data_IF_852769505010
#
_entry.id   IF_852769505010
#
_cell.length_a   1.000
_cell.length_b   1.000
_cell.length_c   1.000
_cell.angle_alpha   90.00
_cell.angle_beta   90.00
_cell.angle_gamma   90.00
#
_symmetry.space_group_name_H-M   'P 1'
#
loop_
_entity.id
_entity.type
_entity.pdbx_description
1 polymer ?
#
# COMPACT_ATOMS: atom_id res chain seq x y z
N UNK A 1 14.77 -12.03 13.38
CA UNK A 1 14.39 -10.71 13.26
C UNK A 1 13.37 -10.21 12.99
N UNK A 2 13.37 -9.01 12.55
CA UNK A 2 12.01 -7.56 12.57
C UNK A 2 12.17 -6.93 11.59
N UNK A 3 11.40 -7.35 10.67
CA UNK A 3 10.98 -6.07 9.05
C UNK A 3 9.78 -5.48 9.61
N UNK A 4 10.13 -4.21 9.36
CA UNK A 4 9.13 -3.44 9.90
C UNK A 4 8.71 -2.56 8.22
N UNK A 5 7.53 -2.73 7.59
CA UNK A 5 7.60 -1.47 6.49
C UNK A 5 6.59 -0.51 6.42
N UNK A 6 6.65 0.76 6.75
CA UNK A 6 6.33 1.89 6.49
C UNK A 6 5.89 2.56 5.23
N UNK A 7 4.47 1.93 4.68
CA UNK A 7 4.05 2.22 3.26
C UNK A 7 3.68 3.71 3.69
N UNK A 8 2.65 3.87 2.21
CA UNK A 8 1.67 5.37 2.00
C UNK A 8 2.28 6.98 2.71
N UNK A 9 1.64 7.59 2.01
CA UNK A 9 2.45 9.08 2.74
C UNK A 9 2.04 9.73 1.85
N UNK A 10 0.20 9.56 2.02
CA UNK A 10 -0.97 10.28 0.87
C UNK A 10 -1.10 12.11 1.24
N UNK A 11 -0.64 12.12 3.11
CA UNK A 11 -1.62 13.12 3.76
C UNK A 11 0.31 13.36 4.59
N UNK A 12 0.34 14.76 5.54
CA UNK A 12 0.38 14.79 6.43
C UNK A 12 0.21 14.41 7.92
N UNK A 13 -1.22 13.33 8.01
CA UNK A 13 -1.64 12.88 8.92
C UNK A 13 -0.48 11.36 8.94
N UNK A 14 -0.39 11.02 7.75
CA UNK A 14 -0.19 9.69 7.18
C UNK A 14 1.74 9.90 7.91
N UNK A 15 2.07 10.82 7.25
CA UNK A 15 3.59 11.14 6.91
C UNK A 15 3.95 11.08 8.71
N UNK A 16 2.93 12.01 9.78
CA UNK A 16 3.54 12.11 10.88
C UNK A 16 3.37 11.28 11.65
N UNK A 17 2.35 9.35 11.38
CA UNK A 17 2.45 8.44 11.79
C UNK A 17 3.22 7.63 11.67
N UNK A 18 3.75 7.74 10.56
CA UNK A 18 5.01 7.12 9.89
C UNK A 18 6.32 7.30 10.99
N UNK A 19 6.63 8.46 11.10
CA UNK A 19 7.50 9.25 11.45
C UNK A 19 7.86 8.84 13.03
N UNK A 20 6.41 9.09 13.74
CA UNK A 20 5.92 8.63 15.23
C UNK A 20 6.81 7.01 15.44
N UNK A 21 5.72 6.10 14.43
CA UNK A 21 6.36 4.94 14.23
C UNK A 21 7.81 4.34 14.55
N UNK A 22 8.53 4.99 12.98
CA UNK A 22 9.47 4.67 13.21
C UNK A 22 10.73 5.30 14.26
N UNK A 23 10.54 6.37 15.65
CA UNK A 23 10.87 7.10 16.07
C UNK A 23 10.64 5.89 17.36
N UNK A 24 9.43 5.71 17.35
CA UNK A 24 8.67 4.20 18.57
C UNK A 24 10.18 3.53 18.42
N UNK A 25 10.10 2.53 17.22
CA UNK A 25 10.67 1.55 16.72
C UNK A 25 12.82 1.99 17.17
N UNK A 26 12.81 2.97 16.91
CA UNK A 26 14.29 3.27 16.77
C UNK A 26 14.67 3.22 18.72
N UNK A 27 13.76 4.15 18.98
CA UNK A 27 13.91 4.44 20.67
C UNK A 27 13.93 3.23 21.78
N UNK A 28 12.54 2.08 21.47
CA UNK A 28 12.11 1.38 22.45
C UNK A 28 12.82 0.35 21.48
N UNK A 29 13.02 -0.07 20.82
CA UNK A 29 13.53 -1.09 20.22
C UNK A 29 15.45 -1.29 19.62
N UNK A 30 15.93 -0.29 20.42
CA UNK A 30 17.12 0.34 20.28
C UNK A 30 18.12 -0.77 20.12
N UNK A 31 17.75 -2.01 20.84
CA UNK A 31 18.53 -3.59 21.32
C UNK A 31 18.54 -3.97 19.68
N UNK A 32 17.24 -3.95 19.14
CA UNK A 32 17.44 -4.49 17.26
C UNK A 32 18.37 -3.90 16.85
N UNK A 33 18.82 -2.70 16.70
CA UNK A 33 19.68 -1.92 15.93
C UNK A 33 20.83 -2.16 15.98
N UNK A 34 21.18 -2.67 17.18
CA UNK A 34 22.55 -2.89 17.47
C UNK A 34 22.99 -4.45 17.65
N UNK A 35 22.26 -5.41 16.92
CA UNK A 35 22.17 -6.80 16.55
C UNK A 35 22.59 -6.76 15.34
N UNK A 36 23.74 -6.68 14.66
CA UNK A 36 23.71 -6.59 13.08
C UNK A 36 22.85 -7.70 12.05
N UNK A 37 21.36 -8.10 12.78
CA UNK A 37 20.27 -9.04 12.15
C UNK A 37 19.05 -8.31 12.60
N UNK A 38 19.21 -7.27 13.46
CA UNK A 38 17.92 -7.39 13.99
C UNK A 38 16.46 -6.42 13.57
N UNK A 39 16.62 -5.32 12.66
CA UNK A 39 15.90 -4.42 12.07
C UNK A 39 15.93 -4.17 10.93
N UNK A 40 14.97 -4.79 9.76
CA UNK A 40 15.07 -3.99 8.32
C UNK A 40 13.73 -2.79 8.41
N UNK A 41 14.02 -1.82 7.84
CA UNK A 41 12.92 -1.10 7.83
C UNK A 41 12.94 -0.41 6.73
N UNK A 42 12.09 -0.76 6.11
CA UNK A 42 11.51 0.02 4.69
C UNK A 42 11.05 1.35 4.81
N UNK A 43 11.80 2.37 4.60
CA UNK A 43 11.36 3.45 4.57
C UNK A 43 10.43 3.79 3.71
N UNK A 44 9.30 5.16 3.53
CA UNK A 44 8.54 5.64 2.65
C UNK A 44 9.46 6.05 1.24
N UNK A 45 9.92 5.54 0.36
CA UNK A 45 10.18 5.90 -0.75
C UNK A 45 9.40 6.09 -1.97
N UNK A 46 9.55 6.72 -3.16
CA UNK A 46 8.85 6.06 -4.02
C UNK A 46 9.34 5.13 -4.95
N UNK A 47 8.79 3.62 -4.84
CA UNK A 47 9.20 3.04 -5.46
C UNK A 47 8.46 1.91 -6.37
N UNK A 48 8.24 1.87 -7.95
CA UNK A 48 7.56 0.88 -8.50
C UNK A 48 7.92 -0.61 -8.62
N UNK A 49 8.95 -1.01 -7.71
CA UNK A 49 8.85 -2.11 -7.67
C UNK A 49 8.72 -2.67 -5.87
N UNK A 50 8.04 -1.68 -5.29
CA UNK A 50 8.21 -2.03 -3.50
C UNK A 50 7.29 -3.41 -3.92
N UNK A 51 6.16 -3.81 -3.96
CA UNK A 51 5.49 -4.74 -3.81
C UNK A 51 6.63 -6.31 -3.80
N UNK A 52 7.18 -6.37 -4.76
CA UNK A 52 8.04 -7.48 -5.32
C UNK A 52 9.05 -7.67 -3.77
N UNK A 53 9.77 -6.12 -3.72
CA UNK A 53 10.59 -6.43 -2.62
C UNK A 53 9.94 -6.44 -1.25
N UNK A 54 8.96 -6.21 -0.95
CA UNK A 54 8.22 -6.52 -0.02
C UNK A 54 7.74 -8.20 0.10
N UNK A 55 7.16 -8.40 -0.79
CA UNK A 55 7.16 -10.08 -1.02
C UNK A 55 8.51 -10.96 -0.98
N UNK A 56 9.86 -10.30 -1.06
CA UNK A 56 10.65 -11.20 -0.85
C UNK A 56 10.98 -11.07 0.07
N UNK A 57 10.90 -10.05 0.92
CA UNK A 57 11.46 -9.98 2.31
C UNK A 57 10.86 -10.75 3.10
N UNK A 58 9.00 -11.16 3.17
CA UNK A 58 8.59 -11.44 3.78
C UNK A 58 8.38 -13.18 3.14
N UNK A 59 9.27 -13.63 2.38
CA UNK A 59 9.72 -15.15 1.78
C UNK A 59 10.69 -15.25 2.96
N UNK A 60 11.66 -14.91 3.33
CA UNK A 60 12.39 -14.81 4.07
C UNK A 60 12.59 -16.01 5.23
N UNK A 61 12.81 -16.85 5.54
CA UNK A 61 12.80 -18.04 6.98
C UNK A 61 13.55 -17.64 7.99
N UNK A 62 14.73 -16.57 7.85
CA UNK A 62 15.08 -16.23 9.41
C UNK A 62 14.53 -14.79 9.71
N UNK A 63 13.33 -14.12 9.30
CA UNK A 63 12.24 -12.92 9.35
C UNK A 63 11.31 -14.18 10.87
N UNK A 64 11.53 -13.15 11.81
CA UNK A 64 10.80 -13.89 12.58
C UNK A 64 9.11 -13.03 12.96
N UNK A 65 9.03 -11.47 12.68
CA UNK A 65 7.89 -10.79 12.83
C UNK A 65 8.29 -10.11 11.95
N UNK A 66 7.10 -9.70 11.21
CA UNK A 66 6.83 -8.27 10.62
C UNK A 66 5.85 -7.35 10.49
N UNK A 67 6.08 -6.10 10.88
CA UNK A 67 4.73 -5.42 11.28
C UNK A 67 4.56 -4.18 9.82
N UNK A 68 3.49 -4.34 9.14
CA UNK A 68 3.14 -4.14 8.04
C UNK A 68 2.32 -2.56 7.85
N UNK A 69 2.86 -1.50 8.53
CA UNK A 69 1.73 -0.21 8.30
C UNK A 69 1.36 0.76 6.98
N UNK A 70 0.47 0.62 6.09
CA UNK A 70 -0.04 0.99 4.73
C UNK A 70 -1.58 1.26 4.91
N UNK A 71 -2.59 1.95 3.96
CA UNK A 71 -3.78 1.64 3.30
C UNK A 71 -3.58 0.49 3.13
N UNK A 72 -5.48 0.14 3.59
CA UNK A 72 -5.92 -1.18 2.76
C UNK A 72 -7.33 -1.34 2.74
N UNK A 73 -7.62 -2.05 1.82
CA UNK A 73 -8.89 -2.78 1.98
C UNK A 73 -9.09 -4.41 1.83
N UNK A 74 -10.12 -4.95 1.99
CA UNK A 74 -10.38 -6.03 2.19
C UNK A 74 -9.24 -7.14 0.72
N UNK A 75 -9.63 -6.63 0.21
CA UNK A 75 -8.74 -7.16 -1.11
C UNK A 75 -7.25 -6.82 -1.48
N UNK A 76 -6.82 -5.67 -0.91
CA UNK A 76 -5.61 -4.69 -1.07
C UNK A 76 -4.85 -3.77 -0.15
N UNK A 77 -3.92 -4.12 -0.11
CA UNK A 77 -2.70 -3.46 0.22
C UNK A 77 -2.07 -2.56 -0.55
N UNK A 78 -2.39 -1.11 -0.18
CA UNK A 78 -1.51 -0.09 -0.98
C UNK A 78 -0.26 0.34 0.19
N UNK A 79 0.75 0.25 -1.07
CA UNK A 79 2.21 -0.22 -0.24
C UNK A 79 2.67 1.23 -0.56
N UNK A 80 2.43 1.92 -1.75
CA UNK A 80 3.03 3.12 -2.08
C UNK A 80 1.98 4.51 -1.69
N UNK A 81 2.32 5.48 -1.13
CA UNK A 81 1.58 6.91 -1.72
C UNK A 81 1.94 7.73 -3.38
N UNK A 82 2.20 9.02 -3.18
CA UNK A 82 2.58 9.45 -4.36
C UNK A 82 4.27 9.98 -3.86
N UNK A 83 4.86 9.86 -5.08
CA UNK A 83 6.15 10.14 -5.13
C UNK A 83 6.35 11.23 -4.79
N UNK A 84 7.59 11.43 -4.27
CA UNK A 84 8.07 13.13 -3.60
C UNK A 84 8.82 13.45 -4.86
N UNK A 85 8.64 14.66 -5.24
CA UNK A 85 8.22 14.92 -6.13
C UNK A 85 9.23 16.72 -6.34
N UNK A 86 9.98 17.29 -6.87
CA UNK A 86 10.16 18.78 -7.01
C UNK A 86 9.41 19.17 -8.81
N UNK A 87 9.04 17.91 -9.36
CA UNK A 87 8.79 18.33 -10.90
C UNK A 87 6.97 18.56 -10.65
N UNK A 88 6.64 19.94 -10.49
CA UNK A 88 4.92 20.46 -11.11
C UNK A 88 4.47 19.43 -11.82
N UNK A 89 4.99 18.65 -12.52
CA UNK A 89 4.53 17.63 -14.34
C UNK A 89 4.15 16.67 -13.41
N UNK A 90 4.77 16.18 -12.34
CA UNK A 90 4.62 14.73 -12.33
C UNK A 90 3.23 15.06 -10.88
N UNK A 91 3.47 16.53 -9.96
CA UNK A 91 1.92 16.73 -9.27
C UNK A 91 0.75 16.75 -10.10
N UNK A 92 0.82 17.53 -11.51
CA UNK A 92 -0.43 17.35 -12.30
C UNK A 92 -0.69 16.02 -12.65
N UNK A 93 0.22 15.35 -13.06
CA UNK A 93 -0.32 13.73 -13.51
C UNK A 93 -0.80 12.98 -12.51
N UNK A 94 -0.07 12.75 -11.33
CA UNK A 94 -1.03 12.64 -10.31
C UNK A 94 -2.44 12.73 -9.89
N UNK A 95 -2.37 14.30 -9.93
CA UNK A 95 -3.90 14.70 -9.55
C UNK A 95 -4.86 14.11 -11.30
N UNK A 96 -4.33 13.98 -12.02
CA UNK A 96 -5.11 13.89 -13.27
C UNK A 96 -5.29 12.56 -13.15
N UNK A 97 -4.65 11.40 -12.39
CA UNK A 97 -4.82 9.75 -12.44
C UNK A 97 -5.65 9.90 -11.18
N UNK A 98 -5.98 10.42 -9.94
CA UNK A 98 -6.98 10.56 -9.15
C UNK A 98 -7.84 11.25 -9.84
N UNK A 99 -8.61 12.24 -10.23
CA UNK A 99 -9.63 12.18 -11.09
C UNK A 99 -10.04 11.49 -11.86
N UNK A 100 -8.57 11.02 -12.88
CA UNK A 100 -9.53 9.20 -13.53
C UNK A 100 -10.03 8.39 -12.67
N UNK A 101 -9.39 7.82 -11.74
CA UNK A 101 -9.68 6.66 -10.73
C UNK A 101 -11.18 6.97 -10.25
N UNK A 102 -11.32 7.68 -9.31
CA UNK A 102 -12.69 8.63 -9.32
C UNK A 102 -13.74 8.55 -10.07
N UNK A 103 -13.49 9.45 -11.28
CA UNK A 103 -14.52 8.93 -12.30
C UNK A 103 -15.10 7.33 -12.57
N UNK A 104 -13.87 6.74 -12.99
CA UNK A 104 -14.23 5.37 -13.12
C UNK A 104 -14.86 4.45 -12.30
N UNK A 105 -14.48 4.55 -10.81
CA UNK A 105 -14.81 3.69 -9.57
C UNK A 105 -16.18 4.84 -9.34
N UNK A 106 -16.87 5.71 -9.92
CA UNK A 106 -18.11 5.94 -9.53
C UNK A 106 -19.45 5.21 -10.39
N UNK A 107 -20.36 5.42 -9.85
CA UNK A 107 -21.51 4.58 -10.04
C UNK A 107 -22.27 5.81 -11.05
N UNK A 108 -22.08 7.14 -10.88
CA UNK A 108 -22.87 7.79 -11.91
C UNK A 108 -21.77 8.74 -12.37
N UNK A 109 -21.13 8.72 -13.67
CA UNK A 109 -19.73 9.12 -13.95
C UNK A 109 -20.17 10.68 -14.03
N UNK A 110 -21.23 11.17 -14.77
CA UNK A 110 -21.67 12.49 -14.74
C UNK A 110 -21.51 13.07 -13.88
N UNK A 111 -22.42 12.52 -12.78
CA UNK A 111 -22.74 13.67 -11.50
C UNK A 111 -21.51 13.69 -11.16
N UNK A 112 -20.46 12.66 -10.83
CA UNK A 112 -19.13 13.04 -10.33
C UNK A 112 -18.41 13.83 -11.19
N UNK A 113 -18.48 14.01 -11.98
CA UNK A 113 -17.48 14.83 -13.17
C UNK A 113 -17.87 16.48 -13.04
N UNK A 114 -18.97 16.58 -12.82
CA UNK A 114 -20.05 17.52 -12.53
C UNK A 114 -19.17 17.94 -11.48
N UNK A 115 -19.67 17.49 -10.28
CA UNK A 115 -19.07 17.91 -8.89
C UNK A 115 -17.67 18.10 -9.20
N UNK A 116 -16.55 17.16 -9.29
CA UNK A 116 -15.58 18.19 -9.82
C UNK A 116 -15.34 19.01 -10.39
N UNK A 117 -15.89 19.84 -11.30
CA UNK A 117 -15.74 20.99 -12.01
C UNK A 117 -15.81 21.76 -11.65
N UNK A 118 -17.34 21.80 -10.84
CA UNK A 118 -17.80 22.63 -10.00
C UNK A 118 -16.88 22.93 -8.45
N UNK A 119 -16.47 21.85 -7.84
CA UNK A 119 -15.77 22.35 -6.86
C UNK A 119 -14.06 22.44 -6.69
N UNK A 120 -13.68 22.38 -7.60
CA UNK A 120 -12.45 22.18 -8.04
C UNK A 120 -11.37 22.91 -9.32
N UNK A 121 -10.68 24.08 -8.79
CA UNK A 121 -10.34 24.92 -10.12
C UNK A 121 -9.17 23.77 -11.00
N UNK A 122 -10.15 23.00 -11.61
CA UNK A 122 -9.02 21.89 -12.36
C UNK A 122 -9.75 21.88 -14.09
N UNK A 123 -8.84 21.78 -15.04
CA UNK A 123 -9.34 22.01 -16.43
C UNK A 123 -10.43 20.83 -17.10
N UNK A 124 -11.68 20.87 -17.36
CA UNK A 124 -12.28 20.16 -17.93
C UNK A 124 -11.96 18.64 -18.81
N UNK A 125 -10.61 19.11 -19.32
CA UNK A 125 -9.66 17.68 -19.84
C UNK A 125 -9.16 16.37 -19.13
N UNK A 126 -8.79 17.19 -17.32
CA UNK A 126 -8.80 16.34 -16.60
C UNK A 126 -10.01 15.31 -16.15
N UNK A 127 -10.91 15.48 -16.02
CA UNK A 127 -12.05 14.89 -16.13
C UNK A 127 -12.40 13.99 -17.01
N UNK A 128 -12.46 14.38 -18.22
CA UNK A 128 -12.91 13.75 -19.67
C UNK A 128 -11.55 12.44 -20.41
N UNK A 129 -11.05 12.46 -19.79
CA UNK A 129 -10.05 11.38 -20.06
C UNK A 129 -10.09 10.22 -19.04
N UNK A 130 -10.74 10.54 -18.34
CA UNK A 130 -11.55 9.16 -17.52
C UNK A 130 -11.32 7.89 -18.15
N UNK A 131 -11.91 7.77 -19.16
CA UNK A 131 -12.34 6.30 -20.29
C UNK A 131 -10.98 6.47 -21.52
N UNK A 132 -10.14 7.12 -21.61
CA UNK A 132 -9.08 6.81 -22.28
C UNK A 132 -8.10 6.00 -22.33
N UNK A 133 -8.04 4.50 -23.15
CA UNK A 133 -7.74 3.60 -23.11
C UNK A 133 -6.38 3.14 -22.68
N UNK A 134 -5.67 4.15 -23.97
CA UNK A 134 -3.88 4.50 -23.07
C UNK A 134 -3.70 4.60 -21.81
N UNK A 135 -4.54 5.81 -21.00
CA UNK A 135 -4.42 6.22 -19.89
C UNK A 135 -4.73 5.10 -18.92
N UNK A 136 -5.81 4.71 -19.34
CA UNK A 136 -6.40 3.64 -18.62
C UNK A 136 -5.67 2.09 -18.32
N UNK A 137 -4.52 1.34 -19.19
CA UNK A 137 -3.69 0.46 -19.08
C UNK A 137 -2.49 1.32 -18.40
N UNK A 138 -1.99 2.41 -18.65
CA UNK A 138 -0.73 3.51 -17.92
C UNK A 138 -0.87 3.49 -16.69
N UNK A 139 -2.27 3.95 -15.97
CA UNK A 139 -2.81 4.16 -14.90
C UNK A 139 -2.61 2.02 -14.25
N UNK A 140 -3.25 1.89 -14.75
CA UNK A 140 -3.17 -0.17 -14.28
C UNK A 140 -1.39 -0.91 -14.22
N UNK A 141 -0.64 -0.27 -15.21
CA UNK A 141 0.64 -0.80 -15.06
C UNK A 141 1.26 -0.09 -14.02
N UNK A 142 0.80 1.21 -13.60
CA UNK A 142 1.69 2.08 -12.64
C UNK A 142 1.20 1.07 -11.17
N UNK A 143 0.42 0.96 -11.12
CA UNK A 143 -0.64 0.02 -9.83
C UNK A 143 0.35 -0.93 -9.70
N UNK A 144 0.19 -1.95 -10.42
CA UNK A 144 0.64 -3.61 -10.16
C UNK A 144 1.98 -3.19 -9.89
N UNK A 145 3.20 -2.18 -9.53
CA UNK A 145 3.99 -2.38 -8.79
C UNK A 145 4.43 -2.36 -7.20
N UNK A 146 2.54 -1.31 -6.79
CA UNK A 146 2.74 -0.66 -6.23
C UNK A 146 1.57 -1.02 -5.10
N UNK A 147 0.80 -2.00 -5.62
CA UNK A 147 -0.37 -2.04 -4.75
C UNK A 147 -0.40 -3.63 -4.48
N UNK A 148 -0.39 -4.25 -3.42
CA UNK A 148 -0.52 -5.95 -3.64
C UNK A 148 -2.27 -6.38 -3.48
N UNK A 149 -2.47 -7.32 -4.70
CA UNK A 149 -3.46 -7.90 -4.63
C UNK A 149 -3.99 -8.77 -4.51
N UNK A 150 -5.05 -9.84 -3.88
CA UNK A 150 -5.35 -11.39 -3.75
C UNK A 150 -4.56 -12.11 -5.02
N UNK A 151 -5.08 -11.53 -5.43
CA UNK A 151 -4.17 -12.36 -6.83
C UNK A 151 -2.43 -12.53 -7.00
N UNK A 152 -1.84 -11.36 -6.27
CA UNK A 152 -0.06 -11.70 -6.16
C UNK A 152 0.00 -12.69 -4.80
N UNK A 153 -0.98 -12.99 -4.29
CA UNK A 153 -0.61 -13.92 -3.15
C UNK A 153 -0.89 -15.64 -3.72
N UNK A 154 -1.51 -15.60 -4.28
CA UNK A 154 -1.47 -17.02 -5.05
C UNK A 154 -0.66 -17.76 -5.18
N UNK A 155 -0.67 -18.97 -4.63
CA UNK A 155 0.78 -19.60 -4.08
C UNK A 155 1.85 -18.94 -3.83
N UNK A 156 1.98 -17.80 -3.13
CA UNK A 156 2.81 -17.01 -2.14
C UNK A 156 3.44 -18.05 -1.01
N UNK A 157 4.16 -18.11 -0.83
CA UNK A 157 5.04 -18.97 0.13
C UNK A 157 5.08 -17.72 1.10
N UNK A 158 4.97 -17.44 2.41
CA UNK A 158 5.60 -16.45 3.40
C UNK A 158 6.47 -17.41 4.34
N UNK A 159 7.74 -17.23 4.39
CA UNK A 159 8.72 -17.42 5.53
C UNK A 159 8.33 -16.83 6.90
N UNK A 160 8.21 -15.74 6.64
CA UNK A 160 7.95 -15.16 8.74
C UNK A 160 6.80 -15.41 9.13
N UNK A 161 6.90 -15.70 10.29
CA UNK A 161 5.96 -16.61 11.63
C UNK A 161 4.51 -15.51 11.58
N UNK A 162 5.33 -14.34 12.22
CA UNK A 162 4.41 -13.10 12.62
C UNK A 162 4.22 -12.30 11.56
N UNK A 163 2.95 -11.84 11.20
CA UNK A 163 2.46 -10.47 10.53
C UNK A 163 1.43 -9.94 11.15
N UNK A 164 2.14 -8.45 11.51
CA UNK A 164 1.01 -7.51 12.08
C UNK A 164 0.48 -6.33 10.98
N UNK A 165 -0.64 -6.57 10.76
CA UNK A 165 -1.04 -5.48 9.61
C UNK A 165 -1.74 -3.93 10.06
N UNK A 166 -1.11 -3.05 10.15
CA UNK A 166 -1.65 -2.33 10.66
C UNK A 166 -2.23 -0.94 9.45
N UNK A 167 -3.52 -1.60 9.03
CA UNK A 167 -4.06 -1.26 7.72
C UNK A 167 -5.58 -1.20 8.01
N UNK A 168 -6.56 -0.51 6.89
CA UNK A 168 -7.73 -1.10 7.68
C UNK A 168 -8.07 -2.18 6.92
N UNK A 169 -8.83 -2.71 7.34
CA UNK A 169 -10.00 -3.77 6.69
C UNK A 169 -8.95 -5.17 6.23
N UNK A 170 -7.78 -4.94 6.11
CA UNK A 170 -7.05 -5.94 5.65
C UNK A 170 -7.38 -7.95 6.22
N UNK A 171 -7.97 -7.06 7.34
CA UNK A 171 -8.75 -8.62 8.58
C UNK A 171 -9.93 -8.45 8.63
N UNK A 172 -10.82 -8.75 7.11
CA UNK A 172 -12.09 -8.66 6.97
C UNK A 172 -12.06 -10.25 7.11
N UNK A 173 -12.26 -10.87 8.49
CA UNK A 173 -12.50 -12.12 8.40
C UNK A 173 -13.86 -12.66 8.41
N UNK A 174 -14.78 -12.12 8.61
CA UNK A 174 -16.02 -12.25 8.02
C UNK A 174 -16.71 -12.48 6.64
N UNK A 175 -15.14 -12.20 5.96
CA UNK A 175 -15.21 -12.57 4.45
C UNK A 175 -14.77 -13.85 3.75
N UNK A 176 -15.31 -14.64 2.87
CA UNK A 176 -14.92 -15.87 2.29
C UNK A 176 -13.35 -15.71 1.94
N UNK A 177 -13.18 -14.44 1.03
CA UNK A 177 -11.66 -13.94 0.44
C UNK A 177 -11.44 -13.25 0.76
N UNK A 178 -10.09 -12.56 1.82
CA UNK A 178 -9.58 -11.66 2.27
C UNK A 178 -7.74 -11.65 2.34
N UNK A 179 -7.23 -10.40 2.03
CA UNK A 179 -6.06 -10.83 1.68
C UNK A 179 -4.78 -11.43 2.72
N UNK A 180 -4.94 -10.57 4.62
CA UNK A 180 -4.50 -11.55 5.07
C UNK A 180 -5.17 -13.14 5.52
N UNK A 181 -5.97 -13.80 4.43
CA UNK A 181 -6.29 -15.05 4.91
C UNK A 181 -5.23 -15.31 4.13
N UNK A 182 -5.00 -14.90 2.72
CA UNK A 182 -3.77 -15.59 2.11
C UNK A 182 -2.64 -15.66 2.42
N UNK A 183 -2.02 -14.89 3.84
CA UNK A 183 -0.82 -15.38 4.52
C UNK A 183 -0.56 -16.30 5.20
N UNK A 184 -1.75 -16.72 5.85
CA UNK A 184 -2.07 -17.61 6.94
C UNK A 184 -2.56 -19.04 6.08
N UNK A 185 -3.61 -18.92 5.48
CA UNK A 185 -3.80 -20.54 4.55
C UNK A 185 -3.25 -20.92 3.35
N UNK A 186 -1.83 -19.61 2.74
CA UNK A 186 -1.54 -20.09 1.82
C UNK A 186 0.24 -21.63 2.69
N UNK A 187 0.45 -22.36 1.48
CA UNK A 187 1.51 -23.05 1.82
C UNK A 187 2.73 -21.84 2.76
N UNK A 188 3.32 -22.26 3.72
CA UNK A 188 4.56 -21.41 3.93
C UNK A 188 4.62 -21.50 6.06
N UNK A 189 5.13 -20.51 6.55
CA UNK A 189 5.70 -20.18 7.71
C UNK A 189 4.82 -19.65 8.69
N UNK A 190 3.94 -18.88 7.77
CA UNK A 190 2.89 -17.60 8.75
C UNK A 190 2.21 -18.53 9.24
N UNK A 191 1.64 -18.22 10.74
CA UNK A 191 0.98 -19.17 11.83
C UNK A 191 0.22 -17.92 12.22
N UNK A 192 0.49 -16.56 12.48
CA UNK A 192 -0.23 -15.56 13.17
C UNK A 192 -0.23 -14.28 12.30
N UNK A 193 -1.38 -14.12 12.34
CA UNK A 193 -1.64 -12.86 11.64
C UNK A 193 -2.58 -11.91 12.34
N UNK A 194 -2.17 -10.87 13.24
CA UNK A 194 -2.97 -9.50 13.71
C UNK A 194 -3.37 -8.20 12.61
N UNK A 195 -4.80 -8.06 12.18
CA UNK A 195 -5.02 -7.78 11.25
C UNK A 195 -6.69 -6.80 11.50
N UNK A 196 -6.44 -5.31 11.16
CA UNK A 196 -7.51 -4.75 11.36
C UNK A 196 -8.82 -5.44 10.48
N UNK A 197 -9.71 -5.20 11.04
CA UNK A 197 -11.07 -4.94 10.30
C UNK A 197 -12.27 -4.24 10.24
N UNK A 198 -11.44 -2.76 10.39
CA UNK A 198 -12.08 -1.37 10.12
C UNK A 198 -11.18 -0.46 10.17
#
# INVERSE_FOLDING_TARGET
QLTFFAGHGYNSSCMIARMDEKRALTEQFSFLQNQAQGLNYFDYTWDDNVKYRLLAELARKDLDLAILHHHGSEDLQLLNGSPISSSTQVWIDLARKFFRGKIRNSRDTTATKKYYLENYPIPEAWVNDAFDKALMEKDSLEDLGVDMQIADLYGYEPGVPVIVFDACFNGSFHLDDYISGHYIFNPGSTVVVKANSV
#
